data_IF_924823795413
#
_entry.id   IF_924823795413
#
_cell.length_a   1.000
_cell.length_b   1.000
_cell.length_c   1.000
_cell.angle_alpha   90.00
_cell.angle_beta   90.00
_cell.angle_gamma   90.00
#
_symmetry.space_group_name_H-M   'P 1'
#
loop_
_entity.id
_entity.type
_entity.pdbx_description
1 polymer ?
#
# COMPACT_ATOMS: atom_id res chain seq x y z
N UNK A 1 8.75 -33.18 -10.36
CA UNK A 1 8.80 -32.29 -11.64
C UNK A 1 7.74 -30.62 -11.32
N UNK A 2 8.67 -29.86 -10.88
CA UNK A 2 9.01 -28.66 -10.89
C UNK A 2 7.23 -27.58 -10.98
N UNK A 3 6.43 -27.29 -9.77
CA UNK A 3 6.03 -26.68 -9.78
C UNK A 3 5.90 -25.16 -9.84
N UNK A 4 6.20 -24.70 -11.24
CA UNK A 4 5.98 -23.36 -11.68
C UNK A 4 4.41 -22.75 -10.91
N UNK A 5 4.90 -22.40 -9.86
CA UNK A 5 4.04 -21.14 -9.29
C UNK A 5 4.38 -20.03 -9.44
N UNK A 6 3.57 -19.72 -10.95
CA UNK A 6 3.90 -18.25 -11.27
C UNK A 6 3.10 -16.90 -10.47
N UNK A 7 4.20 -16.33 -9.97
CA UNK A 7 3.99 -15.08 -9.56
C UNK A 7 2.10 -14.64 -9.27
N UNK A 8 1.23 -15.32 -8.70
CA UNK A 8 0.32 -14.05 -8.06
C UNK A 8 0.71 -12.82 -7.83
N UNK A 9 0.18 -12.34 -8.90
CA UNK A 9 0.83 -10.95 -8.93
C UNK A 9 -0.34 -10.43 -7.12
N UNK A 10 0.68 -9.84 -5.94
CA UNK A 10 0.11 -9.60 -4.56
C UNK A 10 -1.20 -8.35 -4.69
N UNK A 11 -2.62 -8.98 -5.55
CA UNK A 11 -3.70 -7.99 -4.63
C UNK A 11 -3.63 -8.01 -3.28
N UNK A 12 -3.64 -7.37 -2.68
CA UNK A 12 -3.71 -6.99 -1.24
C UNK A 12 -5.43 -7.53 -1.28
N UNK A 13 -5.45 -8.35 0.00
CA UNK A 13 -6.75 -8.50 -0.04
C UNK A 13 -7.61 -7.19 0.71
N UNK A 14 -8.75 -7.44 0.98
CA UNK A 14 -9.54 -6.26 1.73
C UNK A 14 -8.99 -6.39 3.20
N UNK A 15 -9.01 -7.28 3.82
CA UNK A 15 -8.39 -6.83 5.27
C UNK A 15 -6.91 -6.52 5.35
N UNK A 16 -5.95 -6.70 4.71
CA UNK A 16 -4.78 -5.85 4.68
C UNK A 16 -5.29 -4.20 4.19
N UNK A 17 -6.24 -4.35 3.35
CA UNK A 17 -6.37 -2.70 3.37
C UNK A 17 -6.76 -2.31 4.62
N UNK A 18 -7.64 -2.63 5.06
CA UNK A 18 -8.71 -1.86 5.97
C UNK A 18 -7.64 -2.04 7.23
N UNK A 19 -6.76 -2.77 7.40
CA UNK A 19 -5.90 -3.01 8.44
C UNK A 19 -5.11 -1.71 8.09
N UNK A 20 -4.21 -1.69 7.03
CA UNK A 20 -3.18 -0.33 6.86
C UNK A 20 -4.22 0.77 7.05
N UNK A 21 -5.33 1.18 6.36
CA UNK A 21 -6.07 2.01 6.59
C UNK A 21 -5.78 2.37 8.82
N UNK A 22 -6.40 1.40 9.08
CA UNK A 22 -6.48 1.89 10.91
C UNK A 22 -5.68 2.31 11.39
N UNK A 23 -4.36 1.94 10.81
CA UNK A 23 -2.82 2.08 10.92
C UNK A 23 -2.64 3.68 10.50
N UNK A 24 -2.94 4.03 9.61
CA UNK A 24 -2.50 4.95 8.94
C UNK A 24 -3.57 6.07 9.54
N UNK A 25 -4.82 6.09 10.13
CA UNK A 25 -5.58 6.78 10.98
C UNK A 25 -4.82 6.72 12.44
N UNK A 26 -4.60 5.80 13.01
CA UNK A 26 -4.10 5.89 14.48
C UNK A 26 -2.32 7.07 14.02
N UNK A 27 -1.66 6.40 13.20
CA UNK A 27 -0.31 6.98 13.09
C UNK A 27 0.25 8.59 12.76
N UNK A 28 -1.47 8.57 12.09
CA UNK A 28 -1.09 10.23 11.29
C UNK A 28 -2.32 10.98 12.40
N UNK A 29 -3.08 10.17 13.49
CA UNK A 29 -3.58 10.76 14.33
C UNK A 29 -5.01 11.57 13.63
N UNK A 30 -5.59 10.93 12.32
CA UNK A 30 -6.61 11.40 11.37
C UNK A 30 -7.98 11.13 11.69
N UNK A 31 -9.18 11.48 11.59
CA UNK A 31 -10.31 11.45 11.30
C UNK A 31 -10.25 9.79 10.19
N UNK A 32 -11.47 9.07 10.81
CA UNK A 32 -11.87 8.06 9.74
C UNK A 32 -13.01 8.04 8.58
N UNK A 33 -13.37 9.75 8.68
CA UNK A 33 -14.14 10.45 7.65
C UNK A 33 -13.20 10.73 6.78
N UNK A 34 -11.72 10.81 6.84
CA UNK A 34 -10.66 11.59 5.88
C UNK A 34 -10.70 10.14 4.94
N UNK A 35 -10.81 10.40 3.49
CA UNK A 35 -10.98 9.80 2.55
C UNK A 35 -9.26 8.74 2.40
N UNK A 36 -9.16 8.16 2.74
CA UNK A 36 -7.33 7.23 2.42
C UNK A 36 -7.45 6.81 1.10
N UNK A 37 -6.57 6.82 0.25
CA UNK A 37 -6.37 5.91 -1.28
C UNK A 37 -5.18 5.17 -0.79
N UNK A 38 -5.30 4.14 -1.32
CA UNK A 38 -4.05 3.19 -1.35
C UNK A 38 -3.80 2.84 -2.73
N UNK A 39 -2.64 2.94 -3.24
CA UNK A 39 -2.13 2.72 -4.67
C UNK A 39 -0.92 1.90 -4.74
N UNK A 40 -1.08 0.62 -5.33
CA UNK A 40 0.37 -0.16 -5.37
C UNK A 40 1.04 0.10 -6.72
N UNK A 41 2.47 0.53 -7.06
CA UNK A 41 2.49 1.32 -8.70
C UNK A 41 4.09 0.19 -8.59
N UNK A 42 4.61 -0.39 -9.49
CA UNK A 42 5.57 -1.46 -9.84
C UNK A 42 6.62 -0.60 -10.42
N UNK A 43 7.60 -0.58 -9.28
CA UNK A 43 9.07 0.10 -9.12
C UNK A 43 9.82 -0.75 -10.34
N UNK A 44 10.41 0.03 -11.61
CA UNK A 44 10.71 -0.49 -12.65
C UNK A 44 12.43 -0.36 -12.36
N UNK A 45 12.59 -0.05 -11.25
CA UNK A 45 14.16 0.66 -11.27
C UNK A 45 15.31 -0.32 -10.92
N UNK A 46 16.11 -0.71 -11.31
CA UNK A 46 17.12 -1.70 -10.91
C UNK A 46 17.64 -1.89 -9.69
N UNK A 47 17.17 -2.81 -8.69
CA UNK A 47 17.39 -3.32 -7.41
C UNK A 47 16.17 -2.82 -6.75
N UNK A 48 15.46 -2.09 -7.12
CA UNK A 48 13.96 -1.58 -5.78
C UNK A 48 13.40 -3.04 -5.86
N UNK A 49 12.35 -3.09 -4.96
CA UNK A 49 11.15 -4.19 -5.11
C UNK A 49 10.12 -4.18 -6.28
N UNK A 50 9.77 -5.05 -6.24
CA UNK A 50 8.68 -4.73 -7.73
C UNK A 50 7.80 -4.00 -8.03
N UNK A 51 7.47 -3.62 -6.30
CA UNK A 51 5.78 -2.98 -6.22
C UNK A 51 6.44 -2.16 -5.44
N UNK A 52 5.65 -0.77 -5.44
CA UNK A 52 5.69 0.42 -3.94
C UNK A 52 4.24 0.43 -3.81
N UNK A 53 3.97 0.89 -2.48
CA UNK A 53 2.67 1.29 -2.67
C UNK A 53 2.28 3.40 -1.51
N UNK A 54 1.71 3.50 -2.46
CA UNK A 54 1.63 5.25 -2.32
C UNK A 54 0.36 5.39 -1.71
N UNK A 55 0.40 6.41 -0.72
CA UNK A 55 -0.73 6.36 0.22
C UNK A 55 -1.25 7.82 0.25
N UNK A 56 -2.46 7.95 -0.51
CA UNK A 56 -2.49 9.33 -0.54
C UNK A 56 -4.12 9.78 0.48
N UNK A 57 -3.46 10.74 1.62
CA UNK A 57 -4.46 11.39 2.66
C UNK A 57 -5.42 12.01 2.00
N UNK A 58 -6.54 12.51 1.90
CA UNK A 58 -7.03 13.60 1.58
C UNK A 58 -7.61 14.55 2.38
N UNK A 59 -6.47 14.99 3.12
CA UNK A 59 -6.37 16.09 4.40
C UNK A 59 -6.40 17.51 3.77
N UNK A 60 -6.59 18.73 4.37
CA UNK A 60 -5.89 20.12 3.65
C UNK A 60 -4.87 20.35 4.34
N UNK A 61 -3.57 20.53 4.07
CA UNK A 61 -3.28 20.09 2.70
C UNK A 61 -3.22 18.67 2.70
N UNK A 62 -3.18 18.07 0.92
CA UNK A 62 -3.23 16.82 1.26
C UNK A 62 -2.07 16.52 1.35
N UNK A 63 -1.93 14.73 1.76
CA UNK A 63 -0.83 14.06 2.73
C UNK A 63 -0.12 12.69 1.61
N UNK A 64 0.86 12.87 1.17
CA UNK A 64 1.28 11.90 0.24
C UNK A 64 2.33 11.16 1.16
N UNK A 65 2.53 9.64 1.10
CA UNK A 65 3.62 8.79 1.42
C UNK A 65 3.62 7.56 0.75
N UNK A 66 5.26 7.15 0.47
CA UNK A 66 5.12 5.98 -0.09
C UNK A 66 6.04 5.65 0.54
N UNK A 67 5.48 4.18 -0.20
CA UNK A 67 6.51 3.05 0.95
C UNK A 67 7.07 1.69 -0.60
N UNK A 68 8.36 1.80 -0.53
CA UNK A 68 9.07 0.62 -0.97
C UNK A 68 8.86 -0.62 -1.04
N UNK A 69 7.20 -0.77 -0.43
CA UNK A 69 6.93 -2.52 0.05
C UNK A 69 5.49 -2.39 -0.62
N UNK A 70 5.38 -3.97 -0.81
CA UNK A 70 3.56 -3.80 -1.60
C UNK A 70 3.18 -4.05 -0.15
N UNK A 71 1.45 -3.65 0.07
CA UNK A 71 1.02 -3.74 0.76
C UNK A 71 0.55 -5.54 1.68
N UNK A 72 0.77 -6.06 1.43
CA UNK A 72 1.17 -7.43 1.98
C UNK A 72 2.21 -8.04 2.83
N UNK A 73 3.54 -7.19 2.29
CA UNK A 73 5.13 -6.86 3.04
C UNK A 73 4.71 -5.89 3.90
N UNK A 74 3.66 -4.79 4.48
CA UNK A 74 3.59 -4.28 5.01
C UNK A 74 2.61 -4.38 6.44
#
# INVERSE_FOLDING_TARGET
MSFSFGRQSQKASYQEIQQLKQWIYQALQIDDEISISLSQLQCTEPGCPPIETVIHVMTNPVQQYKIHKSIAEI
#
